data_IF_364523906138
#
_entry.id   IF_364523906138
#
_cell.length_a   1.000
_cell.length_b   1.000
_cell.length_c   1.000
_cell.angle_alpha   90.00
_cell.angle_beta   90.00
_cell.angle_gamma   90.00
#
_symmetry.space_group_name_H-M   'P 1'
#
loop_
_entity.id
_entity.type
_entity.pdbx_description
1 polymer ?
#
# COMPACT_ATOMS: atom_id res chain seq x y z
N UNK A 1 -37.49 28.62 17.24
CA UNK A 1 -36.36 29.86 16.95
C UNK A 1 -35.80 30.29 16.25
N UNK A 2 -36.45 31.00 14.99
CA UNK A 2 -35.52 31.00 13.53
C UNK A 2 -34.45 32.38 14.19
N UNK A 3 -33.22 31.61 14.26
CA UNK A 3 -32.07 32.34 13.86
C UNK A 3 -32.09 33.40 12.59
N UNK A 4 -32.13 34.57 12.49
CA UNK A 4 -32.46 35.40 11.83
C UNK A 4 -31.05 35.67 11.23
N UNK A 5 -30.73 35.23 9.60
CA UNK A 5 -29.24 35.33 9.21
C UNK A 5 -29.29 36.83 8.70
N UNK A 6 -28.12 37.67 9.67
CA UNK A 6 -27.89 38.70 9.23
C UNK A 6 -26.77 38.80 8.44
N UNK A 7 -26.96 39.17 6.59
CA UNK A 7 -26.27 38.95 5.46
C UNK A 7 -24.99 40.16 5.99
N UNK A 8 -23.82 39.35 5.91
CA UNK A 8 -22.60 40.39 6.17
C UNK A 8 -22.06 40.42 4.74
N UNK A 9 -22.33 41.95 4.57
CA UNK A 9 -22.13 42.86 3.59
C UNK A 9 -20.41 42.59 3.64
N UNK A 10 -19.88 41.96 2.07
CA UNK A 10 -17.86 42.35 2.14
C UNK A 10 -17.98 43.25 1.28
N UNK A 11 -16.58 44.61 1.72
CA UNK A 11 -16.70 45.33 0.79
C UNK A 11 -15.33 45.12 0.15
N UNK A 12 -14.37 45.29 -0.83
CA UNK A 12 -13.30 45.13 -1.35
C UNK A 12 -12.39 46.11 -0.97
N UNK A 13 -11.36 45.86 -0.40
CA UNK A 13 -10.81 46.53 0.69
C UNK A 13 -9.80 47.81 -0.37
N UNK A 14 -10.04 47.59 -1.58
CA UNK A 14 -9.30 48.65 -2.27
C UNK A 14 -10.17 49.55 -3.38
N UNK A 15 -11.16 49.09 -3.67
CA UNK A 15 -11.93 49.84 -4.49
C UNK A 15 -13.44 50.14 -3.60
N UNK A 16 -13.56 49.46 -2.56
CA UNK A 16 -14.84 49.41 -1.39
C UNK A 16 -16.07 48.78 -2.39
N UNK A 17 -16.00 48.48 -3.70
CA UNK A 17 -17.01 47.25 -4.43
C UNK A 17 -17.22 46.66 -3.14
N UNK A 18 -18.91 46.29 -3.50
CA UNK A 18 -20.08 44.92 -2.62
C UNK A 18 -18.85 44.22 -3.72
N UNK A 19 -18.69 42.77 -2.74
CA UNK A 19 -18.00 41.33 -3.00
C UNK A 19 -19.04 40.48 -3.42
N UNK A 20 -19.11 39.91 -4.04
CA UNK A 20 -20.06 38.54 -4.11
C UNK A 20 -20.68 37.94 -2.55
N UNK A 21 -22.02 37.69 -2.44
CA UNK A 21 -22.31 36.90 -1.39
C UNK A 21 -21.97 35.56 -1.36
N UNK A 22 -21.13 34.65 -2.08
CA UNK A 22 -20.81 33.84 -2.32
C UNK A 22 -19.23 33.19 -1.47
N UNK A 23 -18.75 34.42 -1.22
CA UNK A 23 -17.52 33.82 -0.45
C UNK A 23 -17.74 32.91 0.49
N UNK A 24 -17.95 31.60 0.44
CA UNK A 24 -17.92 30.65 1.26
C UNK A 24 -16.51 30.53 2.10
N UNK A 25 -17.16 30.83 3.61
CA UNK A 25 -15.77 30.22 4.72
C UNK A 25 -15.94 28.59 4.29
N UNK A 26 -14.50 28.40 3.81
CA UNK A 26 -13.66 26.89 3.66
C UNK A 26 -12.82 26.29 5.56
N UNK A 27 -13.96 25.98 5.98
CA UNK A 27 -13.37 26.00 7.05
C UNK A 27 -12.89 24.09 6.58
N UNK A 28 -11.16 23.83 7.10
CA UNK A 28 -11.10 22.89 6.35
C UNK A 28 -11.85 21.78 7.37
N UNK A 29 -12.96 20.82 6.56
CA UNK A 29 -13.06 19.66 7.59
C UNK A 29 -12.50 18.58 7.15
N UNK A 30 -12.09 18.01 8.58
CA UNK A 30 -11.15 16.66 8.46
C UNK A 30 -12.05 15.84 9.21
N UNK A 31 -11.37 14.83 8.58
CA UNK A 31 -12.50 13.42 9.10
C UNK A 31 -11.53 13.00 9.78
N UNK A 32 -11.79 12.28 10.75
CA UNK A 32 -10.61 11.29 11.94
C UNK A 32 -11.61 10.06 12.33
N UNK A 33 -10.89 8.99 12.27
CA UNK A 33 -11.64 7.85 13.00
C UNK A 33 -10.94 7.34 13.85
N UNK A 34 -11.84 7.22 15.00
CA UNK A 34 -11.48 6.96 16.12
C UNK A 34 -10.88 5.37 16.89
N UNK A 35 -9.78 5.46 16.93
CA UNK A 35 -9.11 4.34 17.47
C UNK A 35 -9.42 2.94 18.21
N UNK A 36 -10.37 3.60 19.34
CA UNK A 36 -11.34 2.56 20.32
C UNK A 36 -12.61 2.22 19.80
N UNK A 37 -13.13 3.04 18.50
CA UNK A 37 -14.50 2.60 17.95
C UNK A 37 -14.74 2.48 16.94
N UNK A 38 -13.68 2.58 15.70
CA UNK A 38 -13.71 3.04 14.72
C UNK A 38 -14.62 4.00 13.89
N UNK A 39 -15.55 4.74 14.65
CA UNK A 39 -16.75 5.67 14.11
C UNK A 39 -15.95 6.75 13.33
N UNK A 40 -15.97 7.21 12.49
CA UNK A 40 -15.41 8.11 12.00
C UNK A 40 -15.94 9.86 12.96
N UNK A 41 -15.37 10.86 13.11
CA UNK A 41 -15.55 12.26 13.79
C UNK A 41 -15.24 12.98 12.64
N UNK A 42 -16.06 14.34 12.51
CA UNK A 42 -15.34 15.32 11.55
C UNK A 42 -15.11 16.35 13.03
N UNK A 43 -14.17 16.88 11.99
CA UNK A 43 -12.94 18.07 12.73
C UNK A 43 -13.77 19.37 12.07
N UNK A 44 -13.76 19.95 12.95
CA UNK A 44 -14.51 21.60 12.50
C UNK A 44 -13.21 22.77 13.08
N UNK A 45 -12.81 23.13 12.34
CA UNK A 45 -11.62 24.56 12.98
C UNK A 45 -12.14 25.91 13.01
N UNK A 46 -12.22 25.82 14.51
CA UNK A 46 -13.21 27.47 14.67
C UNK A 46 -11.63 28.39 15.51
N UNK A 47 -11.65 29.59 15.06
CA UNK A 47 -10.54 29.84 15.28
C UNK A 47 -9.16 29.46 15.81
N UNK A 48 -8.70 28.32 14.93
CA UNK A 48 -7.70 27.17 15.32
C UNK A 48 -7.34 26.50 16.24
N UNK A 49 -9.06 26.27 16.80
CA UNK A 49 -9.43 25.46 17.83
C UNK A 49 -10.10 23.86 17.16
N UNK A 50 -9.62 22.94 17.32
CA UNK A 50 -10.43 21.73 16.74
C UNK A 50 -11.44 20.89 17.18
N UNK A 51 -12.28 21.67 16.51
CA UNK A 51 -13.84 20.76 17.23
C UNK A 51 -14.46 19.82 16.99
N UNK A 52 -14.21 18.86 17.49
CA UNK A 52 -15.47 17.49 16.92
C UNK A 52 -17.23 17.75 17.07
N UNK A 53 -17.40 17.57 15.59
CA UNK A 53 -18.43 17.78 15.01
C UNK A 53 -19.28 16.32 15.31
N UNK A 54 -20.66 15.70 14.98
CA UNK A 54 -21.18 14.48 14.33
C UNK A 54 -21.33 15.22 13.36
N UNK A 55 -21.58 14.49 11.97
CA UNK A 55 -21.98 14.41 11.41
C UNK A 55 -23.49 14.12 11.29
N UNK A 56 -24.10 14.58 10.07
CA UNK A 56 -25.74 14.73 10.77
C UNK A 56 -25.90 13.47 9.76
N UNK A 57 -26.96 13.04 10.36
CA UNK A 57 -27.23 11.47 9.46
C UNK A 57 -26.16 10.20 9.74
N UNK A 58 -24.72 10.89 9.95
CA UNK A 58 -23.98 8.92 10.35
C UNK A 58 -24.77 8.21 11.63
N UNK A 59 -25.21 7.29 11.15
CA UNK A 59 -25.41 5.96 12.08
C UNK A 59 -24.00 5.49 12.65
N UNK A 60 -23.67 5.03 13.70
CA UNK A 60 -23.05 4.68 14.75
C UNK A 60 -22.71 3.40 14.15
N UNK A 61 -21.37 3.00 13.98
CA UNK A 61 -20.95 1.76 13.19
C UNK A 61 -21.61 0.37 13.93
N UNK A 62 -21.41 0.76 15.31
CA UNK A 62 -21.92 -0.08 16.12
C UNK A 62 -23.77 -0.76 16.15
N UNK A 63 -24.44 -0.03 15.21
CA UNK A 63 -25.75 -0.10 14.64
C UNK A 63 -25.75 -1.04 13.67
N UNK A 64 -24.97 -0.76 13.01
CA UNK A 64 -24.89 -2.17 11.84
C UNK A 64 -24.42 -3.63 12.02
N UNK A 65 -24.05 -3.84 13.34
CA UNK A 65 -23.25 -4.56 13.75
C UNK A 65 -23.96 -5.53 15.25
N UNK A 66 -24.60 -6.37 14.98
CA UNK A 66 -25.43 -6.92 16.08
C UNK A 66 -24.52 -7.55 17.04
N UNK A 67 -24.72 -7.13 18.40
CA UNK A 67 -23.90 -7.74 19.58
C UNK A 67 -24.13 -9.21 19.37
N UNK A 68 -22.76 -9.89 19.59
CA UNK A 68 -22.22 -11.39 19.83
C UNK A 68 -22.18 -11.88 18.12
N UNK A 69 -22.54 -10.91 17.12
CA UNK A 69 -22.11 -11.30 16.00
C UNK A 69 -20.40 -11.88 15.93
N UNK A 70 -19.95 -12.35 14.49
CA UNK A 70 -18.22 -12.60 14.01
C UNK A 70 -17.64 -11.49 13.69
N UNK A 71 -18.77 -10.11 12.97
CA UNK A 71 -18.55 -9.17 12.86
C UNK A 71 -17.80 -8.00 13.68
N UNK A 72 -18.97 -8.03 14.97
CA UNK A 72 -18.35 -7.45 16.00
C UNK A 72 -17.63 -8.30 16.77
N UNK A 73 -16.56 -9.18 16.90
CA UNK A 73 -15.34 -10.02 17.65
C UNK A 73 -14.33 -9.45 16.59
N UNK A 74 -14.43 -9.22 14.85
CA UNK A 74 -13.71 -9.37 14.36
C UNK A 74 -13.24 -7.32 14.67
N UNK A 75 -14.32 -6.75 14.82
CA UNK A 75 -13.78 -5.35 14.80
C UNK A 75 -13.58 -4.89 16.68
N UNK A 76 -14.11 -5.97 17.37
CA UNK A 76 -13.13 -5.44 18.31
C UNK A 76 -11.98 -5.63 18.67
N UNK A 77 -11.29 -7.25 17.23
CA UNK A 77 -9.84 -6.97 17.17
C UNK A 77 -9.25 -6.10 16.14
N UNK A 78 -9.71 -5.62 15.64
CA UNK A 78 -9.17 -5.03 14.45
C UNK A 78 -7.77 -3.77 14.91
N UNK A 79 -8.39 -2.67 15.87
CA UNK A 79 -8.21 -2.10 16.53
C UNK A 79 -6.67 -2.30 17.10
N UNK A 80 -6.71 -3.39 17.89
CA UNK A 80 -5.15 -4.35 18.16
C UNK A 80 -4.48 -5.08 17.32
N UNK A 81 -5.20 -5.40 16.16
CA UNK A 81 -4.51 -6.10 15.17
C UNK A 81 -3.62 -4.52 14.28
N UNK A 82 -4.12 -3.40 14.16
CA UNK A 82 -3.41 -2.54 13.54
C UNK A 82 -1.96 -2.09 13.96
N UNK A 83 -2.18 -2.01 15.58
CA UNK A 83 -1.11 -1.75 16.08
C UNK A 83 0.05 -2.95 16.68
N UNK A 84 -0.12 -3.66 16.08
CA UNK A 84 0.55 -5.09 16.16
C UNK A 84 0.92 -5.33 14.14
N UNK A 85 0.80 -4.58 13.57
CA UNK A 85 0.20 -4.90 11.79
C UNK A 85 2.04 -5.08 11.69
N UNK A 86 3.19 -5.72 11.37
CA UNK A 86 4.05 -6.24 11.25
C UNK A 86 4.32 -5.05 9.93
N UNK A 87 4.73 -3.72 10.73
CA UNK A 87 5.47 -2.75 9.74
C UNK A 87 5.15 -2.86 8.37
N UNK A 88 4.15 -2.59 7.53
CA UNK A 88 4.43 -2.89 6.00
C UNK A 88 5.63 -2.89 5.08
N UNK A 89 6.40 -3.74 4.94
CA UNK A 89 7.95 -3.51 4.84
C UNK A 89 8.29 -2.72 4.08
N UNK A 90 8.65 -1.45 4.83
CA UNK A 90 8.98 -0.11 4.30
C UNK A 90 10.20 -0.40 3.51
N UNK A 91 10.64 -1.53 3.34
CA UNK A 91 11.89 -0.99 2.19
C UNK A 91 11.86 -2.10 0.99
N UNK A 92 10.67 -3.07 0.77
CA UNK A 92 10.26 -3.63 -0.28
C UNK A 92 9.04 -2.68 -0.96
N UNK A 93 8.34 -1.41 0.10
CA UNK A 93 7.48 -0.41 -1.05
C UNK A 93 8.63 0.81 -1.50
N UNK A 94 9.64 0.75 -0.87
CA UNK A 94 10.22 1.64 -1.08
C UNK A 94 11.52 1.59 -2.94
N UNK A 95 11.52 -0.14 -2.89
CA UNK A 95 11.87 -0.71 -4.23
C UNK A 95 11.08 -0.77 -4.89
N UNK A 96 9.97 -0.83 -4.83
CA UNK A 96 8.85 -0.73 -5.53
C UNK A 96 8.32 0.52 -6.12
N UNK A 97 8.24 1.56 -5.44
CA UNK A 97 8.49 2.89 -6.10
C UNK A 97 9.52 3.55 -6.45
N UNK A 98 10.80 3.17 -6.33
CA UNK A 98 12.07 3.55 -7.29
C UNK A 98 12.01 3.13 -8.84
N UNK A 99 11.17 1.74 -8.96
CA UNK A 99 11.16 0.75 -10.07
C UNK A 99 10.56 1.75 -11.60
N UNK A 100 9.60 2.27 -11.29
CA UNK A 100 8.97 2.89 -12.15
C UNK A 100 9.65 4.41 -12.89
N UNK A 101 10.59 5.14 -11.87
CA UNK A 101 11.53 5.95 -11.99
C UNK A 101 12.46 5.97 -13.44
N UNK A 102 12.54 6.74 -13.96
CA UNK A 102 13.60 6.53 -15.62
C UNK A 102 14.85 6.95 -14.85
N UNK A 103 15.15 7.21 -13.82
CA UNK A 103 16.33 7.93 -13.94
C UNK A 103 17.06 7.03 -12.40
N UNK A 104 16.25 6.26 -12.34
CA UNK A 104 16.31 5.46 -10.92
C UNK A 104 18.12 4.34 -11.32
N UNK A 105 18.43 4.30 -10.88
CA UNK A 105 20.14 3.73 -11.29
C UNK A 105 19.85 1.65 -10.21
N UNK A 106 20.44 1.00 -10.94
CA UNK A 106 20.49 -0.39 -10.04
C UNK A 106 21.27 0.06 -8.39
N UNK A 107 22.04 0.73 -8.52
CA UNK A 107 22.69 0.91 -7.68
C UNK A 107 21.86 1.92 -6.18
N UNK A 108 21.01 2.54 -6.89
CA UNK A 108 19.81 2.96 -5.73
C UNK A 108 18.96 2.19 -5.39
N UNK A 109 18.63 0.93 -5.57
CA UNK A 109 18.18 0.15 -5.49
C UNK A 109 18.86 -1.19 -4.45
N UNK A 110 20.24 -1.41 -4.95
CA UNK A 110 21.10 -2.07 -3.97
C UNK A 110 20.87 -1.36 -2.98
N UNK A 111 21.24 0.39 -2.41
CA UNK A 111 21.75 0.85 -1.22
C UNK A 111 20.36 0.63 -0.46
N UNK A 112 19.09 0.87 -0.87
CA UNK A 112 17.74 0.36 0.05
C UNK A 112 18.03 -1.02 -0.18
N UNK A 113 18.18 -2.00 -0.79
CA UNK A 113 18.12 -3.41 -0.11
C UNK A 113 19.48 -3.85 1.00
N UNK A 114 20.20 -3.27 0.64
CA UNK A 114 21.50 -3.09 1.93
C UNK A 114 20.91 -3.03 3.27
N UNK A 115 19.70 -2.10 3.25
CA UNK A 115 19.50 -1.86 4.60
C UNK A 115 18.81 -2.85 5.67
N UNK A 116 18.82 -3.67 4.61
CA UNK A 116 17.66 -5.54 5.49
C UNK A 116 18.86 -6.65 4.90
N UNK A 117 19.79 -6.90 5.64
CA UNK A 117 20.47 -8.38 5.84
C UNK A 117 19.52 -9.33 5.35
N UNK A 118 18.33 -9.37 5.65
CA UNK A 118 17.71 -10.87 5.04
C UNK A 118 17.06 -10.62 3.74
N UNK A 119 16.91 -9.48 3.33
CA UNK A 119 16.05 -9.70 1.50
C UNK A 119 17.89 -9.43 1.03
N UNK A 120 18.82 -8.72 1.42
CA UNK A 120 20.68 -9.16 0.78
C UNK A 120 20.88 -10.55 0.63
N UNK A 121 20.38 -11.36 1.94
CA UNK A 121 21.13 -12.72 1.53
C UNK A 121 20.43 -13.52 1.15
N UNK A 122 18.74 -13.03 0.96
CA UNK A 122 18.04 -13.98 0.34
C UNK A 122 17.79 -13.74 -1.20
N UNK A 123 18.00 -12.45 -1.82
CA UNK A 123 18.77 -12.13 -3.24
C UNK A 123 19.88 -12.40 -4.06
N UNK A 124 21.02 -12.69 -2.84
CA UNK A 124 22.24 -13.47 -2.97
C UNK A 124 21.96 -14.68 -3.82
N UNK A 125 21.13 -15.44 -2.70
CA UNK A 125 20.79 -17.15 -2.68
C UNK A 125 19.88 -17.22 -4.02
N UNK A 126 18.91 -16.25 -3.91
CA UNK A 126 18.30 -16.25 -5.59
C UNK A 126 18.81 -16.25 -6.87
N UNK A 127 20.32 -15.56 -7.01
CA UNK A 127 21.05 -15.39 -7.64
C UNK A 127 21.83 -16.30 -7.98
N UNK A 128 22.05 -17.18 -7.37
CA UNK A 128 23.06 -18.61 -6.94
C UNK A 128 21.71 -19.68 -7.30
N UNK A 129 20.56 -19.43 -7.57
CA UNK A 129 19.72 -20.44 -7.60
C UNK A 129 20.05 -21.42 -9.05
N UNK A 130 19.74 -22.60 -9.62
CA UNK A 130 19.65 -23.12 -10.14
C UNK A 130 19.08 -22.04 -11.47
N UNK A 131 17.79 -21.43 -11.10
CA UNK A 131 17.49 -21.12 -12.09
C UNK A 131 18.06 -19.53 -12.75
N UNK A 132 18.89 -19.30 -11.89
CA UNK A 132 19.53 -17.93 -12.26
C UNK A 132 21.04 -17.84 -12.48
N UNK A 133 21.47 -19.00 -11.81
CA UNK A 133 22.85 -19.69 -11.95
C UNK A 133 23.40 -19.85 -13.00
N UNK A 134 24.90 -19.75 -13.61
CA UNK A 134 25.99 -19.90 -14.89
C UNK A 134 27.71 -20.00 -13.83
N UNK A 135 28.36 -20.01 -14.85
CA UNK A 135 29.86 -20.54 -14.15
C UNK A 135 30.31 -19.72 -13.52
N UNK A 136 30.09 -19.53 -11.72
CA UNK A 136 30.79 -18.40 -10.78
C UNK A 136 29.87 -18.63 -10.06
N UNK A 137 29.80 -18.46 -8.79
CA UNK A 137 29.36 -18.31 -7.11
C UNK A 137 29.42 -16.65 -7.46
N UNK A 138 28.23 -16.00 -7.38
CA UNK A 138 28.02 -14.62 -6.68
C UNK A 138 27.88 -14.35 -5.19
N UNK A 139 28.90 -13.31 -4.95
CA UNK A 139 29.15 -13.00 -3.60
C UNK A 139 28.64 -11.46 -3.44
N UNK A 140 28.78 -10.75 -4.33
CA UNK A 140 28.07 -9.14 -4.28
C UNK A 140 26.98 -8.87 -4.85
N UNK A 141 26.40 -7.87 -4.20
CA UNK A 141 24.62 -7.47 -4.16
C UNK A 141 24.50 -7.00 -5.62
N UNK A 142 25.39 -5.74 -6.47
CA UNK A 142 25.84 -4.94 -7.16
C UNK A 142 25.64 -6.02 -8.44
N UNK A 143 26.39 -7.32 -8.43
CA UNK A 143 26.20 -8.52 -9.24
C UNK A 143 25.26 -8.65 -9.15
N UNK A 144 24.86 -9.17 -8.05
CA UNK A 144 23.52 -10.09 -8.10
C UNK A 144 22.20 -9.20 -8.91
N UNK A 145 22.02 -8.07 -8.44
CA UNK A 145 20.90 -7.14 -9.03
C UNK A 145 21.02 -6.74 -10.44
N UNK A 146 22.26 -6.06 -10.72
CA UNK A 146 22.51 -6.05 -12.35
C UNK A 146 22.05 -7.39 -13.17
N UNK A 147 22.35 -8.62 -12.37
CA UNK A 147 22.00 -9.87 -13.25
C UNK A 147 20.67 -10.42 -13.08
N UNK A 148 19.54 -9.96 -12.39
CA UNK A 148 18.35 -10.42 -11.65
C UNK A 148 17.57 -9.12 -12.63
N UNK A 149 17.73 -7.64 -12.51
CA UNK A 149 17.37 -6.78 -13.20
C UNK A 149 16.46 -6.22 -12.43
N UNK A 150 16.14 -4.82 -12.36
CA UNK A 150 15.06 -3.95 -11.53
C UNK A 150 13.81 -4.48 -11.85
N UNK A 151 13.46 -4.91 -12.39
CA UNK A 151 11.63 -5.73 -12.48
C UNK A 151 11.89 -6.36 -11.84
N UNK A 152 13.42 -7.70 -11.66
CA UNK A 152 12.81 -8.42 -10.86
C UNK A 152 13.24 -8.57 -9.16
N UNK A 153 13.76 -7.29 -9.20
CA UNK A 153 13.87 -7.37 -7.76
C UNK A 153 12.93 -6.47 -6.92
N UNK A 154 11.96 -5.59 -8.14
CA UNK A 154 10.85 -5.43 -6.82
C UNK A 154 9.92 -6.85 -7.20
N UNK A 155 9.78 -7.41 -8.24
CA UNK A 155 8.92 -8.52 -7.90
C UNK A 155 9.11 -9.13 -6.29
N UNK A 156 10.86 -9.26 -6.44
CA UNK A 156 11.55 -10.60 -5.04
C UNK A 156 11.17 -9.66 -4.11
N UNK A 157 11.18 -8.29 -3.85
CA UNK A 157 10.97 -7.32 -2.96
C UNK A 157 9.35 -7.65 -2.01
N UNK A 158 8.22 -7.38 -3.22
CA UNK A 158 6.65 -8.05 -3.36
C UNK A 158 6.73 -9.02 -2.89
N UNK A 159 7.04 -10.25 -3.29
CA UNK A 159 6.94 -11.19 -2.71
C UNK A 159 7.33 -11.55 -1.31
N UNK A 160 8.52 -10.98 -0.92
CA UNK A 160 8.96 -11.30 0.34
C UNK A 160 8.10 -10.76 1.54
N UNK A 161 7.26 -9.30 0.99
CA UNK A 161 6.81 -8.86 1.80
C UNK A 161 5.60 -9.00 2.41
N UNK A 162 4.87 -10.02 1.53
CA UNK A 162 3.64 -11.13 1.43
C UNK A 162 4.23 -11.78 2.03
N UNK A 163 5.26 -12.76 1.88
CA UNK A 163 5.78 -14.02 3.08
C UNK A 163 5.37 -13.43 4.68
N UNK A 164 6.24 -12.38 4.79
CA UNK A 164 6.23 -11.96 6.05
C UNK A 164 4.92 -11.97 6.90
N UNK A 165 3.75 -11.18 6.07
CA UNK A 165 2.42 -11.37 6.66
C UNK A 165 2.12 -12.70 6.71
N UNK A 166 2.35 -13.82 6.26
CA UNK A 166 1.48 -15.04 6.96
C UNK A 166 2.47 -15.50 7.82
N UNK A 167 2.46 -15.21 8.73
CA UNK A 167 2.73 -15.54 10.13
C UNK A 167 1.82 -15.70 11.06
N UNK A 168 1.84 -17.29 11.73
CA UNK A 168 1.11 -16.72 12.40
C UNK A 168 1.28 -17.85 14.22
N UNK A 169 1.53 -18.36 15.36
CA UNK A 169 1.16 -18.49 16.28
C UNK A 169 0.64 -19.88 16.43
N UNK A 170 -0.66 -19.92 15.91
CA UNK A 170 -1.62 -20.61 15.78
C UNK A 170 -1.26 -22.38 15.38
N UNK A 171 -0.50 -23.23 15.63
CA UNK A 171 -0.02 -24.42 15.25
C UNK A 171 -0.99 -25.37 14.13
N UNK A 172 -2.74 -25.12 14.30
CA UNK A 172 -3.51 -25.33 13.54
C UNK A 172 -3.71 -24.39 12.30
N UNK A 173 -3.11 -23.28 12.28
CA UNK A 173 -3.24 -22.46 11.17
C UNK A 173 -2.26 -22.68 10.08
N UNK A 174 -0.78 -22.62 10.81
CA UNK A 174 0.53 -22.69 10.18
C UNK A 174 0.36 -23.25 8.84
N UNK A 175 0.16 -24.68 8.98
CA UNK A 175 0.01 -25.29 7.53
C UNK A 175 -0.65 -24.66 6.47
N UNK A 176 -1.98 -24.10 6.80
CA UNK A 176 -2.56 -23.10 5.73
C UNK A 176 -2.17 -21.83 5.10
N UNK A 177 -1.31 -21.01 6.45
CA UNK A 177 -0.46 -19.93 6.14
C UNK A 177 0.82 -20.12 5.39
N UNK A 178 1.75 -21.50 5.57
CA UNK A 178 2.89 -21.44 4.67
C UNK A 178 2.39 -22.16 3.20
N UNK A 179 1.23 -22.55 3.05
CA UNK A 179 0.90 -22.93 1.66
C UNK A 179 0.49 -21.33 1.19
N UNK A 180 -0.35 -20.57 1.78
CA UNK A 180 -1.04 -19.48 1.14
C UNK A 180 0.51 -18.42 1.34
N UNK A 181 1.43 -18.11 1.96
CA UNK A 181 2.80 -17.71 1.63
C UNK A 181 3.82 -17.75 0.65
N UNK A 182 2.94 -18.91 -0.18
CA UNK A 182 3.46 -19.87 -0.75
C UNK A 182 3.03 -19.45 -2.59
N UNK A 183 2.06 -19.25 -2.54
CA UNK A 183 1.39 -18.76 -3.31
C UNK A 183 1.95 -17.98 -4.46
N UNK A 184 2.29 -16.51 -4.10
CA UNK A 184 2.91 -15.61 -5.17
C UNK A 184 4.24 -15.92 -5.74
N UNK A 185 4.85 -16.48 -4.92
CA UNK A 185 6.06 -16.96 -5.56
C UNK A 185 6.08 -18.35 -6.80
N UNK A 186 4.71 -19.05 -6.42
CA UNK A 186 4.41 -20.21 -7.49
C UNK A 186 4.02 -19.57 -8.94
N UNK A 187 2.72 -18.63 -8.21
CA UNK A 187 2.63 -18.16 -10.21
C UNK A 187 3.02 -17.50 -11.16
N UNK A 188 3.99 -16.78 -9.91
CA UNK A 188 5.47 -15.51 -10.63
C UNK A 188 6.09 -16.75 -11.27
N UNK A 189 6.58 -17.58 -10.59
CA UNK A 189 7.47 -18.75 -11.47
C UNK A 189 6.56 -19.37 -12.50
N UNK A 190 5.94 -19.96 -12.56
CA UNK A 190 4.47 -20.48 -13.49
C UNK A 190 4.53 -19.31 -14.93
N UNK A 191 3.98 -18.04 -14.27
CA UNK A 191 3.75 -16.88 -15.37
C UNK A 191 5.55 -16.90 -15.80
N UNK A 192 6.25 -16.54 -15.55
CA UNK A 192 7.66 -16.43 -15.97
C UNK A 192 8.31 -17.47 -16.77
N UNK A 193 8.01 -18.64 -16.21
CA UNK A 193 8.16 -20.03 -17.50
C UNK A 193 7.50 -19.86 -19.18
N UNK A 194 5.86 -19.57 -18.56
CA UNK A 194 5.23 -19.39 -19.76
C UNK A 194 5.43 -18.41 -20.84
N UNK A 195 6.26 -17.41 -19.81
CA UNK A 195 6.36 -16.29 -20.82
C UNK A 195 7.61 -16.52 -21.77
N UNK A 196 8.76 -17.46 -20.72
CA UNK A 196 9.70 -17.82 -21.86
C UNK A 196 9.18 -18.69 -22.92
N UNK A 197 8.22 -19.35 -22.78
CA UNK A 197 8.33 -20.53 -23.70
C UNK A 197 7.15 -19.87 -24.73
N UNK A 198 6.71 -18.45 -24.52
CA UNK A 198 6.14 -17.56 -25.81
C UNK A 198 6.70 -16.67 -26.48
N UNK A 199 8.16 -16.50 -25.82
CA UNK A 199 8.95 -16.20 -26.81
C UNK A 199 9.65 -16.56 -28.03
N UNK A 200 9.46 -17.57 -27.65
CA UNK A 200 9.89 -18.89 -28.86
C UNK A 200 8.66 -19.14 -29.79
N UNK A 201 7.71 -18.15 -29.82
CA UNK A 201 6.69 -18.76 -30.90
C UNK A 201 6.51 -16.90 -31.89
N UNK A 202 6.96 -16.90 -32.83
CA UNK A 202 6.93 -15.85 -33.89
C UNK A 202 6.32 -15.33 -34.13
N UNK A 203 4.66 -15.67 -33.77
CA UNK A 203 3.32 -15.26 -34.46
C UNK A 203 2.43 -14.26 -33.73
N UNK A 204 3.29 -14.51 -32.60
CA UNK A 204 2.39 -12.88 -31.73
C UNK A 204 3.21 -11.58 -31.18
N UNK A 205 3.82 -11.55 -32.38
CA UNK A 205 5.00 -10.18 -32.08
C UNK A 205 3.86 -9.17 -32.17
N UNK A 206 2.46 -9.32 -33.24
CA UNK A 206 1.58 -8.37 -33.07
C UNK A 206 0.86 -7.77 -33.19
N UNK A 207 0.75 -9.11 -31.65
CA UNK A 207 -0.93 -8.57 -30.70
C UNK A 207 -0.25 -7.95 -29.74
N UNK A 208 -0.89 -6.63 -28.99
CA UNK A 208 -0.84 -6.12 -27.67
C UNK A 208 -1.11 -6.92 -26.62
N UNK A 209 0.35 -7.35 -25.86
CA UNK A 209 -0.12 -8.04 -24.76
C UNK A 209 -0.88 -7.04 -24.06
N UNK A 210 -1.81 -6.74 -23.92
CA UNK A 210 -2.14 -5.98 -22.52
C UNK A 210 -2.23 -7.34 -21.60
N UNK A 211 -0.71 -6.91 -21.02
CA UNK A 211 -0.90 -7.20 -19.37
C UNK A 211 -1.83 -5.97 -18.69
N UNK A 212 -2.86 -6.30 -18.50
CA UNK A 212 -3.80 -5.71 -17.53
C UNK A 212 -4.59 -7.20 -16.49
N UNK A 213 -3.85 -7.00 -15.40
CA UNK A 213 -4.63 -6.61 -13.98
C UNK A 213 -3.31 -6.79 -13.09
N UNK A 214 -3.14 -6.22 -11.77
CA UNK A 214 -3.82 -5.14 -11.35
C UNK A 214 -2.95 -4.26 -10.04
N UNK A 215 -2.60 -3.10 -10.88
CA UNK A 215 -1.75 -2.29 -10.73
C UNK A 215 -2.22 -0.41 -11.06
N UNK A 216 -3.78 -0.48 -10.56
CA UNK A 216 -4.14 0.97 -10.83
C UNK A 216 -5.61 1.13 -9.70
N UNK A 217 -4.69 0.87 -8.73
CA UNK A 217 -5.37 1.04 -7.45
C UNK A 217 -4.45 2.13 -6.42
N UNK A 218 -3.65 2.38 -7.03
CA UNK A 218 -2.65 3.77 -6.05
C UNK A 218 -2.93 5.01 -6.71
N UNK A 219 -3.98 5.61 -7.60
CA UNK A 219 -3.69 7.08 -7.70
C UNK A 219 -5.16 7.11 -7.53
#
# INVERSE_FOLDING_TARGET
MQLSRSSRMYKCYVCSHELPESIRPFPPIQLIGCDQCMNVSQITWLDNIPTVVSMPDYKKLKKFVPDGSVLAKILATVPKALTQLPILAEIPQRVVATIPDPISSVQDIVAIIEENAVLSTKILSLANSAYFATVGEINDLVTACSRLGMREMANIATTMSSMNQYKTSNAMLESSCKIYGSIPWLLRTAAKRLQSNLRSIPRLHSLPVCFTTSERLYL
#
